data_IF_805430616151
#
_entry.id   IF_805430616151
#
_cell.length_a   1.000
_cell.length_b   1.000
_cell.length_c   1.000
_cell.angle_alpha   90.00
_cell.angle_beta   90.00
_cell.angle_gamma   90.00
#
_symmetry.space_group_name_H-M   'P 1'
#
loop_
_entity.id
_entity.type
_entity.pdbx_description
1 polymer ?
#
# COMPACT_ATOMS: atom_id res chain seq x y z
N UNK A 1 5.12 2.91 -26.30
CA UNK A 1 6.04 2.90 -25.65
C UNK A 1 5.08 3.17 -24.02
N UNK A 2 6.11 2.08 -23.62
CA UNK A 2 5.90 1.83 -22.03
C UNK A 2 6.30 2.98 -21.17
N UNK A 3 7.21 3.53 -21.71
CA UNK A 3 7.88 4.69 -20.87
C UNK A 3 6.92 6.11 -20.40
N UNK A 4 5.31 5.89 -21.71
CA UNK A 4 4.47 6.83 -21.73
C UNK A 4 3.47 6.63 -20.90
N UNK A 5 3.85 6.97 -19.87
CA UNK A 5 2.69 7.31 -18.65
C UNK A 5 2.31 8.72 -18.51
N UNK A 6 0.59 8.79 -18.98
CA UNK A 6 0.12 9.96 -19.16
C UNK A 6 -0.21 10.28 -17.88
N UNK A 7 0.32 11.28 -17.39
CA UNK A 7 -0.10 11.76 -15.69
C UNK A 7 -1.83 12.45 -16.20
N UNK A 8 -2.65 12.06 -15.41
CA UNK A 8 -3.63 12.80 -15.30
C UNK A 8 -4.68 13.00 -13.92
N UNK A 9 -4.63 14.15 -13.98
CA UNK A 9 -5.52 14.48 -12.74
C UNK A 9 -6.94 13.48 -12.08
N UNK A 10 -6.98 12.89 -11.43
CA UNK A 10 -7.75 11.96 -10.70
C UNK A 10 -8.44 12.81 -9.06
N UNK A 11 -9.70 12.34 -9.26
CA UNK A 11 -10.05 12.92 -7.77
C UNK A 11 -9.91 11.27 -6.79
N UNK A 12 -9.24 12.00 -5.63
CA UNK A 12 -8.99 10.68 -4.62
C UNK A 12 -10.20 11.07 -3.64
N UNK A 13 -10.44 9.71 -3.84
CA UNK A 13 -11.90 9.15 -2.93
C UNK A 13 -11.32 8.97 -1.00
N UNK A 14 -10.20 9.02 -1.05
CA UNK A 14 -10.04 8.79 0.26
C UNK A 14 -8.35 8.37 0.44
N UNK A 15 -7.46 9.26 1.06
CA UNK A 15 -6.67 8.62 2.04
C UNK A 15 -6.49 8.06 3.35
N UNK A 16 -6.46 6.54 3.24
CA UNK A 16 -6.13 5.58 4.36
C UNK A 16 -5.03 6.04 4.86
N UNK A 17 -4.76 6.00 6.49
CA UNK A 17 -3.70 6.47 7.35
C UNK A 17 -3.92 5.05 8.35
N UNK A 18 -3.19 4.21 8.22
CA UNK A 18 -2.92 2.97 8.98
C UNK A 18 -1.07 2.72 9.78
N UNK A 19 -1.36 2.17 10.73
CA UNK A 19 -0.46 1.44 11.52
C UNK A 19 -0.66 0.01 11.58
N UNK A 20 0.12 -0.47 10.25
CA UNK A 20 -0.18 -2.27 10.39
C UNK A 20 0.91 -2.91 11.52
N UNK A 21 0.26 -3.77 11.74
CA UNK A 21 1.18 -4.95 12.70
C UNK A 21 2.17 -5.38 12.27
N UNK A 22 2.76 -4.99 11.17
CA UNK A 22 4.04 -5.42 10.32
C UNK A 22 5.04 -5.53 11.03
N UNK A 23 5.84 -6.71 10.91
CA UNK A 23 7.36 -6.95 11.66
C UNK A 23 8.49 -5.53 10.74
N UNK A 24 8.24 -5.74 9.28
CA UNK A 24 8.83 -5.39 8.17
C UNK A 24 8.28 -4.69 7.28
N UNK A 25 8.78 -3.89 6.79
CA UNK A 25 8.38 -3.05 5.81
C UNK A 25 9.50 -2.76 4.49
N UNK A 26 9.31 -2.57 3.40
CA UNK A 26 10.30 -2.37 2.43
C UNK A 26 11.07 -1.13 2.49
N UNK A 27 12.21 -0.48 2.11
CA UNK A 27 12.87 0.67 2.12
C UNK A 27 13.45 0.58 0.25
N UNK A 28 13.05 1.54 -0.19
CA UNK A 28 13.13 1.50 -1.40
C UNK A 28 14.52 2.83 -1.77
N UNK A 29 15.22 2.37 -1.73
CA UNK A 29 15.94 3.60 -1.64
C UNK A 29 16.67 4.60 -2.69
N UNK A 30 16.82 5.71 -2.58
CA UNK A 30 17.01 6.81 -3.94
C UNK A 30 18.42 6.17 -4.70
N UNK A 31 17.25 6.08 -6.22
CA UNK A 31 18.15 5.87 -6.83
C UNK A 31 18.23 4.35 -7.03
N UNK A 32 17.68 3.37 -6.62
CA UNK A 32 17.62 1.91 -6.66
C UNK A 32 17.30 0.94 -7.56
N UNK A 33 16.36 1.97 -8.40
CA UNK A 33 15.17 1.16 -9.37
C UNK A 33 15.93 1.57 -11.12
N UNK A 34 16.14 3.04 -10.97
CA UNK A 34 16.92 3.44 -11.78
C UNK A 34 17.46 5.09 -11.46
N UNK A 35 18.26 5.63 -12.21
CA UNK A 35 18.69 7.33 -12.32
C UNK A 35 17.69 7.85 -11.70
N UNK A 36 17.07 8.76 -10.55
CA UNK A 36 16.51 9.18 -9.50
C UNK A 36 14.95 8.55 -9.67
N UNK A 37 14.83 6.91 -9.57
CA UNK A 37 13.69 6.37 -9.17
C UNK A 37 14.37 5.82 -7.96
N UNK A 38 13.50 5.91 -7.20
CA UNK A 38 13.11 7.16 -6.05
C UNK A 38 13.66 8.18 -6.53
N UNK A 39 13.28 9.24 -6.30
CA UNK A 39 14.07 10.61 -5.81
C UNK A 39 14.55 10.61 -4.94
N UNK A 40 13.84 9.65 -3.35
CA UNK A 40 14.53 9.81 -2.26
C UNK A 40 14.29 8.76 -1.58
N UNK A 41 14.82 8.31 -0.72
CA UNK A 41 14.18 6.80 0.27
C UNK A 41 12.74 6.77 0.07
N UNK A 42 12.15 5.64 -0.10
CA UNK A 42 10.62 5.33 0.05
C UNK A 42 10.46 4.69 0.49
N UNK A 43 9.79 4.19 1.84
CA UNK A 43 8.95 2.96 2.72
C UNK A 43 7.77 2.95 2.13
N UNK A 44 7.96 1.22 2.39
CA UNK A 44 6.21 0.79 1.43
C UNK A 44 6.24 -0.75 2.15
N UNK A 45 4.69 -1.12 2.28
CA UNK A 45 4.38 -2.12 2.43
C UNK A 45 4.81 -3.31 1.75
N UNK A 46 5.60 -4.29 2.36
CA UNK A 46 6.06 -5.83 1.42
C UNK A 46 5.06 -5.75 0.03
N UNK A 47 3.50 -5.90 0.30
CA UNK A 47 2.85 -6.48 -0.79
C UNK A 47 2.61 -5.09 -1.87
N UNK A 48 2.65 -3.82 -1.48
CA UNK A 48 2.40 -3.24 -2.18
C UNK A 48 3.43 -2.94 -3.57
N UNK A 49 2.48 -2.59 -4.50
CA UNK A 49 3.27 -3.13 -6.23
C UNK A 49 3.64 -1.95 -6.75
N UNK A 50 5.06 -2.05 -7.19
CA UNK A 50 5.56 -0.96 -7.82
C UNK A 50 5.77 -0.91 -9.32
N UNK A 51 6.13 -0.63 -10.05
CA UNK A 51 6.39 -0.65 -11.57
C UNK A 51 7.72 -0.67 -11.79
N UNK A 52 8.26 -1.54 -12.25
CA UNK A 52 9.75 -1.99 -12.68
C UNK A 52 10.33 -2.84 -13.52
N UNK A 53 10.59 -2.68 -14.75
CA UNK A 53 11.12 -2.95 -15.88
C UNK A 53 9.75 -3.51 -16.72
N UNK A 54 8.77 -2.59 -17.03
CA UNK A 54 7.68 -2.89 -17.16
C UNK A 54 6.47 -4.08 -16.82
N UNK A 55 6.81 -4.35 -15.47
CA UNK A 55 5.64 -4.56 -14.56
C UNK A 55 5.02 -4.35 -13.68
N UNK A 56 4.33 -4.34 -12.48
CA UNK A 56 3.78 -4.23 -11.40
C UNK A 56 4.18 -4.93 -10.49
N UNK A 57 5.08 -5.16 -9.76
CA UNK A 57 5.84 -5.96 -8.94
C UNK A 57 5.80 -5.84 -7.24
N UNK A 58 5.48 -6.99 -6.54
CA UNK A 58 5.51 -6.28 -5.36
C UNK A 58 6.47 -5.90 -4.55
N UNK A 59 6.53 -5.12 -3.90
CA UNK A 59 7.83 -4.16 -3.29
C UNK A 59 8.93 -5.42 -2.55
N UNK A 60 8.02 -6.10 -1.98
CA UNK A 60 9.05 -7.35 -1.20
C UNK A 60 10.10 -8.23 -2.21
N UNK A 61 9.38 -8.37 -3.89
CA UNK A 61 10.12 -8.73 -4.86
C UNK A 61 11.37 -8.39 -5.25
N UNK A 62 11.45 -6.65 -5.13
CA UNK A 62 12.63 -6.08 -5.81
C UNK A 62 13.43 -6.80 -4.39
N UNK A 63 13.52 -7.12 -3.01
CA UNK A 63 14.63 -6.81 -2.33
C UNK A 63 15.52 -7.81 -2.98
N UNK A 64 15.30 -8.80 -3.84
CA UNK A 64 15.81 -9.98 -4.41
C UNK A 64 16.47 -9.37 -6.07
N UNK A 65 16.19 -8.33 -6.35
CA UNK A 65 16.08 -7.87 -7.98
C UNK A 65 17.67 -6.92 -7.81
N UNK A 66 16.93 -5.60 -6.59
CA UNK A 66 17.90 -4.50 -6.85
C UNK A 66 18.45 -4.21 -5.17
N UNK A 67 19.73 -4.09 -5.94
CA UNK A 67 20.30 -3.65 -4.32
C UNK A 67 19.93 -2.78 -3.23
N UNK A 68 19.81 -1.89 -4.08
CA UNK A 68 19.14 -0.46 -3.14
C UNK A 68 17.61 -0.52 -2.88
N UNK A 69 17.21 -1.96 -3.04
CA UNK A 69 15.99 -2.48 -2.01
C UNK A 69 16.00 -3.24 -0.84
N UNK A 70 15.64 -3.18 -0.10
CA UNK A 70 15.87 -3.99 1.80
C UNK A 70 14.82 -4.34 2.56
N UNK A 71 14.12 -4.93 3.38
CA UNK A 71 13.54 -5.41 4.34
C UNK A 71 14.46 -4.66 5.24
N UNK A 72 13.33 -3.67 6.36
CA UNK A 72 14.20 -2.80 7.37
C UNK A 72 12.86 -3.32 8.13
N UNK A 73 12.81 -2.99 9.28
CA UNK A 73 11.96 -2.98 10.60
C UNK A 73 11.40 -1.84 10.65
N UNK A 74 10.09 -2.45 10.81
CA UNK A 74 8.80 -1.48 10.97
C UNK A 74 8.70 -0.57 12.00
N UNK A 75 9.37 0.70 12.15
CA UNK A 75 9.31 1.64 13.39
C UNK A 75 7.84 2.45 13.52
N UNK A 76 6.86 1.36 13.02
CA UNK A 76 5.27 2.08 13.42
C UNK A 76 4.49 3.64 12.90
N UNK A 77 5.75 3.99 12.28
CA UNK A 77 4.98 5.47 11.32
C UNK A 77 3.73 5.14 10.58
N UNK A 78 2.88 6.06 10.34
CA UNK A 78 1.65 5.57 9.41
C UNK A 78 2.10 5.45 8.31
N UNK A 79 1.53 4.72 7.96
CA UNK A 79 1.43 4.28 6.24
C UNK A 79 0.28 4.98 5.86
N UNK A 80 0.66 5.50 4.13
CA UNK A 80 -0.60 5.82 3.39
C UNK A 80 -0.90 5.64 2.18
N UNK A 81 -2.23 5.45 1.99
CA UNK A 81 -2.79 4.86 0.66
C UNK A 81 -3.69 6.22 0.65
N UNK A 82 -3.56 5.93 -0.95
CA UNK A 82 -4.44 6.67 -2.01
C UNK A 82 -5.71 5.65 -2.29
N UNK A 83 -6.91 6.17 -2.38
CA UNK A 83 -8.15 5.18 -3.33
C UNK A 83 -8.70 5.91 -3.75
N UNK A 84 -8.71 5.78 -5.55
CA UNK A 84 -9.24 6.19 -6.43
C UNK A 84 -10.54 5.43 -6.66
N UNK A 85 -11.85 5.99 -7.60
CA UNK A 85 -12.60 5.71 -8.37
C UNK A 85 -12.50 4.11 -8.52
N UNK A 86 -11.21 3.67 -9.22
CA UNK A 86 -10.93 2.32 -9.93
C UNK A 86 -9.58 2.35 -9.38
N UNK A 87 -8.98 1.19 -9.03
CA UNK A 87 -7.50 0.74 -9.30
C UNK A 87 -6.80 1.34 -10.54
N UNK A 88 -5.73 2.00 -9.92
CA UNK A 88 -5.27 2.90 -11.13
C UNK A 88 -3.38 2.83 -10.11
N UNK A 89 -2.82 3.71 -10.81
CA UNK A 89 -1.40 4.02 -10.80
C UNK A 89 -1.26 5.44 -10.08
N UNK A 90 -0.45 5.60 -9.07
CA UNK A 90 0.27 6.80 -8.97
C UNK A 90 1.66 7.08 -8.68
N UNK A 91 2.02 8.82 -8.63
CA UNK A 91 3.46 8.70 -8.58
C UNK A 91 3.97 9.20 -7.30
N UNK A 92 4.63 8.53 -6.45
CA UNK A 92 5.42 8.63 -5.45
C UNK A 92 6.83 9.09 -4.95
N UNK A 93 7.64 10.04 -5.07
CA UNK A 93 8.97 10.02 -5.28
C UNK A 93 9.44 9.91 -6.85
N UNK A 94 8.79 9.81 -7.71
CA UNK A 94 9.15 9.54 -8.97
C UNK A 94 8.99 7.94 -9.19
N UNK A 95 8.32 7.31 -8.37
CA UNK A 95 8.18 5.94 -8.34
C UNK A 95 6.66 5.93 -8.85
N UNK A 96 6.35 4.71 -9.48
CA UNK A 96 4.74 4.37 -9.99
C UNK A 96 4.48 3.35 -8.91
N UNK A 97 3.60 3.77 -8.60
CA UNK A 97 2.73 2.95 -7.19
C UNK A 97 1.96 2.55 -7.77
N UNK A 98 0.99 1.67 -6.81
CA UNK A 98 -0.98 1.18 -7.06
C UNK A 98 -1.36 2.01 -6.72
N UNK A 99 -2.31 2.58 -6.84
CA UNK A 99 -3.63 3.28 -5.52
C UNK A 99 -3.80 1.89 -4.97
N UNK A 100 -4.89 1.83 -3.78
CA UNK A 100 -5.62 1.32 -2.94
C UNK A 100 -6.34 0.39 -3.65
N UNK A 101 -6.26 -0.93 -3.72
CA UNK A 101 -7.45 -1.89 -4.42
C UNK A 101 -8.56 -1.23 -3.96
N UNK A 102 -9.65 -1.36 -4.82
CA UNK A 102 -11.44 -0.90 -4.03
C UNK A 102 -11.40 -1.99 -3.62
N UNK A 103 -11.35 -3.44 -4.18
CA UNK A 103 -11.57 -4.63 -3.42
C UNK A 103 -10.51 -5.17 -2.03
N UNK A 104 -9.49 -4.40 -1.61
CA UNK A 104 -8.66 -4.46 -0.64
C UNK A 104 -9.92 -4.04 1.08
N UNK A 105 -9.69 -4.79 1.97
CA UNK A 105 -10.47 -4.36 3.12
C UNK A 105 -10.28 -3.20 3.72
N UNK A 106 -9.57 -2.42 3.26
CA UNK A 106 -8.90 -1.05 4.15
C UNK A 106 -9.77 0.08 2.83
N UNK A 107 -9.92 -0.39 1.73
CA UNK A 107 -11.10 0.37 0.75
C UNK A 107 -12.55 0.06 1.40
N UNK A 108 -13.08 -0.99 1.80
CA UNK A 108 -14.01 -1.04 2.51
C UNK A 108 -14.71 -0.54 3.82
N UNK A 109 -13.52 -0.41 4.63
CA UNK A 109 -13.18 0.35 5.68
C UNK A 109 -13.38 1.85 5.19
N UNK A 110 -12.42 2.58 4.84
CA UNK A 110 -12.59 3.34 4.79
C UNK A 110 -12.84 4.71 3.23
N UNK A 111 -13.86 4.11 2.74
CA UNK A 111 -14.47 4.46 1.30
C UNK A 111 -15.63 5.45 1.57
N UNK A 112 -16.11 5.68 2.85
CA UNK A 112 -17.05 6.75 3.04
C UNK A 112 -18.46 5.86 4.00
N UNK A 113 -18.52 4.77 3.96
CA UNK A 113 -19.38 4.19 4.67
C UNK A 113 -19.73 4.26 6.16
N UNK A 114 -18.72 4.61 6.92
CA UNK A 114 -18.32 4.05 8.19
C UNK A 114 -18.23 5.58 8.66
N UNK A 115 -18.45 5.97 9.83
CA UNK A 115 -18.46 7.15 10.71
C UNK A 115 -16.70 6.57 11.22
N UNK A 116 -16.01 7.66 12.20
CA UNK A 116 -14.67 7.68 12.33
C UNK A 116 -15.10 6.68 14.01
N UNK A 117 -15.46 6.81 14.82
CA UNK A 117 -16.22 5.58 15.83
C UNK A 117 -15.92 4.15 15.40
N UNK A 118 -16.89 4.13 14.15
CA UNK A 118 -17.13 2.57 13.75
C UNK A 118 -15.89 2.36 13.03
N UNK A 119 -15.22 3.15 12.38
CA UNK A 119 -13.69 3.00 12.00
C UNK A 119 -12.78 2.29 12.91
N UNK A 120 -12.59 2.74 13.61
CA UNK A 120 -12.21 2.50 14.50
C UNK A 120 -12.27 1.09 15.74
N UNK A 121 -13.25 0.89 15.54
CA UNK A 121 -14.11 -0.40 16.33
C UNK A 121 -13.81 -1.65 14.94
N UNK A 122 -13.80 -1.42 13.66
CA UNK A 122 -13.45 -1.89 12.82
C UNK A 122 -12.08 -2.89 12.89
N UNK A 123 -11.52 -1.87 13.15
CA UNK A 123 -9.81 -1.83 12.91
C UNK A 123 -9.54 -2.47 14.23
N UNK A 124 -10.10 -2.10 15.20
CA UNK A 124 -9.51 -2.88 16.26
C UNK A 124 -9.92 -4.40 16.54
N UNK A 125 -10.68 -4.50 15.71
CA UNK A 125 -11.53 -6.15 15.60
C UNK A 125 -10.53 -6.73 14.11
N UNK A 126 -10.17 -6.05 13.68
CA UNK A 126 -9.59 -6.11 12.25
C UNK A 126 -8.12 -7.14 12.74
N UNK A 127 -7.73 -5.69 13.63
CA UNK A 127 -6.18 -5.96 14.46
C UNK A 127 -6.19 -7.50 14.94
N UNK A 128 -7.17 -7.94 15.64
CA UNK A 128 -6.85 -9.04 16.54
C UNK A 128 -7.14 -10.02 15.87
N UNK A 129 -7.95 -10.04 14.45
CA UNK A 129 -8.34 -11.43 13.82
C UNK A 129 -6.50 -11.48 13.09
N UNK A 130 -5.78 -10.33 12.51
CA UNK A 130 -4.13 -10.96 12.26
C UNK A 130 -3.72 -11.21 13.23
N UNK A 131 -3.71 -10.58 14.64
CA UNK A 131 -2.51 -11.11 15.48
C UNK A 131 -2.68 -12.46 15.78
N UNK A 132 -3.76 -13.29 15.79
CA UNK A 132 -4.42 -14.05 16.01
C UNK A 132 -4.78 -15.64 14.76
N UNK A 133 -3.79 -14.46 13.39
CA UNK A 133 -4.30 -15.38 12.31
C UNK A 133 -5.22 -16.27 12.22
N UNK A 134 -6.59 -15.50 12.52
CA UNK A 134 -7.73 -15.76 12.41
C UNK A 134 -8.58 -15.92 11.54
N UNK A 135 -8.31 -17.12 10.06
CA UNK A 135 -8.69 -16.41 8.76
C UNK A 135 -9.99 -16.53 8.45
N UNK A 136 -10.53 -17.33 9.27
CA UNK A 136 -12.23 -17.46 8.92
C UNK A 136 -13.18 -16.76 9.66
N UNK A 137 -12.43 -15.94 10.74
CA UNK A 137 -13.00 -14.49 11.32
C UNK A 137 -12.37 -13.24 10.22
N UNK A 138 -11.74 -13.36 9.56
CA UNK A 138 -11.13 -12.25 8.47
C UNK A 138 -12.01 -12.17 7.13
N UNK A 139 -12.52 -13.81 6.53
CA UNK A 139 -13.67 -13.83 6.05
C UNK A 139 -14.88 -13.53 6.08
N UNK A 140 -15.22 -13.61 7.45
CA UNK A 140 -16.55 -13.34 7.86
C UNK A 140 -16.71 -11.71 7.94
N UNK A 141 -15.42 -11.15 9.19
CA UNK A 141 -15.53 -9.97 8.77
C UNK A 141 -15.61 -8.79 7.46
N UNK A 142 -14.81 -9.49 6.44
CA UNK A 142 -14.56 -8.96 4.88
C UNK A 142 -15.94 -8.79 4.23
N UNK A 143 -16.98 -9.81 4.48
CA UNK A 143 -18.38 -10.11 4.15
C UNK A 143 -19.28 -9.31 4.63
N UNK A 144 -19.14 -8.76 6.10
CA UNK A 144 -19.66 -7.87 6.48
C UNK A 144 -19.62 -6.49 6.42
N UNK A 145 -18.27 -6.01 5.61
CA UNK A 145 -18.21 -4.94 4.99
C UNK A 145 -18.52 -4.45 3.81
#
# INVERSE_FOLDING_TARGET
NPSKHTIRGKEIVAITRTRPLFEEIVLIGKNALMNNVPSADTEISKEHRVYYKGSMIKANELVEKCEGVKRIAYNGETLYNVLLKKHDKMMVNNLICETLDPENIMSKICGGKYNKIEREDIYAELNEIIKRNAVEKYKKLYMRL
#
